data_IF_382936951128
#
_entry.id   IF_382936951128
#
_cell.length_a   1.000
_cell.length_b   1.000
_cell.length_c   1.000
_cell.angle_alpha   90.00
_cell.angle_beta   90.00
_cell.angle_gamma   90.00
#
_symmetry.space_group_name_H-M   'P 1'
#
loop_
_entity.id
_entity.type
_entity.pdbx_description
1 polymer ?
#
# COMPACT_ATOMS: atom_id res chain seq x y z
N UNK A 1 5.06 8.19 16.22
CA UNK A 1 5.13 7.82 14.99
C UNK A 1 5.11 9.54 13.90
N UNK A 2 6.61 9.43 13.62
CA UNK A 2 6.76 10.07 12.45
C UNK A 2 6.12 10.07 11.12
N UNK A 3 5.21 11.13 10.51
CA UNK A 3 5.86 11.34 9.31
C UNK A 3 6.20 11.73 8.22
N UNK A 4 6.51 10.94 7.08
CA UNK A 4 7.65 11.30 5.98
C UNK A 4 6.56 12.21 5.42
N UNK A 5 7.00 13.06 4.96
CA UNK A 5 6.39 13.88 3.72
C UNK A 5 7.15 13.36 2.01
N UNK A 6 5.90 13.26 1.22
CA UNK A 6 6.38 13.11 0.16
C UNK A 6 5.20 12.93 -0.90
N UNK A 7 6.03 14.01 -1.71
CA UNK A 7 4.74 14.65 -2.92
C UNK A 7 5.34 14.79 -4.24
N UNK A 8 6.08 13.05 -4.34
CA UNK A 8 6.36 12.82 -5.60
C UNK A 8 5.20 11.67 -6.44
N UNK A 9 4.79 11.88 -7.59
CA UNK A 9 3.25 11.43 -7.58
C UNK A 9 4.03 9.71 -8.99
N UNK A 10 5.37 10.00 -8.85
CA UNK A 10 6.14 8.75 -10.07
C UNK A 10 6.40 7.54 -8.93
N UNK A 11 5.57 6.21 -9.60
CA UNK A 11 5.89 5.29 -8.80
C UNK A 11 6.88 4.56 -8.59
N UNK A 12 7.97 4.63 -8.98
CA UNK A 12 9.41 4.66 -9.24
C UNK A 12 10.17 4.89 -7.80
N UNK A 13 10.19 6.78 -8.06
CA UNK A 13 10.14 7.21 -6.12
C UNK A 13 9.75 6.81 -5.62
N UNK A 14 7.87 6.82 -5.26
CA UNK A 14 7.27 6.10 -3.98
C UNK A 14 7.93 5.20 -3.22
N UNK A 15 8.12 3.99 -4.22
CA UNK A 15 7.87 2.42 -3.77
C UNK A 15 9.84 2.73 -3.11
N UNK A 16 10.76 3.58 -3.74
CA UNK A 16 12.19 3.55 -3.36
C UNK A 16 12.17 4.69 -2.02
N UNK A 17 11.13 5.49 -1.95
CA UNK A 17 10.98 5.91 -0.67
C UNK A 17 10.73 5.12 0.86
N UNK A 18 9.79 4.39 -0.20
CA UNK A 18 9.03 3.42 1.26
C UNK A 18 10.10 1.99 1.41
N UNK A 19 10.77 2.06 0.28
CA UNK A 19 12.06 0.99 0.69
C UNK A 19 13.18 1.29 1.48
N UNK A 20 13.76 2.67 0.64
CA UNK A 20 14.76 3.14 1.56
C UNK A 20 14.57 3.65 3.62
N UNK A 21 12.99 3.74 3.34
CA UNK A 21 12.33 4.18 5.00
C UNK A 21 12.25 2.78 6.24
N UNK A 22 12.30 1.61 5.17
CA UNK A 22 12.25 0.85 5.90
C UNK A 22 13.69 0.46 5.85
N UNK A 23 14.67 0.67 4.63
CA UNK A 23 15.70 -0.27 5.42
C UNK A 23 16.99 0.59 6.13
N UNK A 24 17.20 1.73 6.01
CA UNK A 24 17.67 2.57 6.35
C UNK A 24 17.58 3.55 7.47
N UNK A 25 16.11 4.17 7.54
CA UNK A 25 16.21 4.78 9.14
C UNK A 25 15.98 4.55 10.48
N UNK A 26 15.95 4.91 11.35
CA UNK A 26 15.58 4.19 12.60
C UNK A 26 14.81 3.13 13.06
N UNK A 27 15.36 1.84 13.10
CA UNK A 27 14.60 1.03 13.29
C UNK A 27 13.60 1.17 14.34
N UNK A 28 13.94 2.24 15.77
CA UNK A 28 13.41 2.15 16.95
C UNK A 28 11.88 3.36 16.98
N UNK A 29 12.08 4.12 15.51
CA UNK A 29 11.25 4.69 15.60
C UNK A 29 9.87 4.40 14.43
N UNK A 30 8.73 4.71 14.60
CA UNK A 30 7.37 4.25 13.95
C UNK A 30 7.25 5.17 12.77
N UNK A 31 7.43 5.52 11.41
CA UNK A 31 7.43 5.71 10.39
C UNK A 31 5.57 5.89 9.68
N UNK A 32 4.85 6.54 9.42
CA UNK A 32 3.88 6.98 8.62
C UNK A 32 4.15 7.37 6.92
N UNK A 33 4.02 7.23 5.88
CA UNK A 33 3.94 7.94 4.79
C UNK A 33 2.41 7.63 4.11
N UNK A 34 1.91 9.24 4.01
CA UNK A 34 1.09 8.74 2.46
C UNK A 34 1.22 9.61 1.19
N UNK A 35 0.86 8.98 0.42
CA UNK A 35 1.42 9.03 -0.87
C UNK A 35 0.74 8.74 -2.27
N UNK A 36 0.58 8.89 -3.56
CA UNK A 36 0.02 8.74 -4.41
C UNK A 36 0.65 8.71 -6.01
N UNK A 37 0.03 7.78 -6.98
CA UNK A 37 0.64 7.37 -7.89
C UNK A 37 0.25 7.90 -9.29
N UNK A 38 0.75 8.48 -10.22
CA UNK A 38 -0.15 8.75 -11.22
C UNK A 38 -0.38 7.23 -11.62
N UNK A 39 -0.80 7.16 -13.52
CA UNK A 39 -1.68 5.56 -13.45
C UNK A 39 -0.42 4.60 -13.43
N UNK A 40 -0.61 3.40 -12.79
CA UNK A 40 0.21 2.50 -12.08
C UNK A 40 -0.26 1.00 -12.41
N UNK A 41 0.05 0.10 -12.86
CA UNK A 41 -0.16 -1.21 -12.01
C UNK A 41 1.04 -1.65 -11.49
N UNK A 42 0.77 -1.47 -10.05
CA UNK A 42 1.99 -2.60 -8.33
C UNK A 42 1.60 -3.49 -8.78
N UNK A 43 2.68 -4.50 -9.49
CA UNK A 43 2.33 -6.14 -9.51
C UNK A 43 3.44 -6.85 -7.64
N UNK A 44 2.57 -7.72 -7.22
CA UNK A 44 2.63 -8.05 -6.01
C UNK A 44 4.44 -8.93 -6.29
N UNK A 45 5.07 -8.97 -5.74
CA UNK A 45 6.57 -9.57 -5.37
C UNK A 45 6.63 -11.00 -6.56
N UNK A 46 5.54 -11.82 -6.01
CA UNK A 46 5.94 -13.36 -6.62
C UNK A 46 4.78 -13.42 -7.68
N UNK A 47 4.15 -12.67 -8.55
CA UNK A 47 3.37 -12.39 -9.77
C UNK A 47 4.19 -12.81 -10.94
N UNK A 48 3.46 -13.50 -11.76
CA UNK A 48 4.33 -13.20 -12.95
C UNK A 48 3.83 -12.16 -13.76
N UNK A 49 4.22 -10.91 -14.19
CA UNK A 49 4.00 -9.69 -14.33
C UNK A 49 2.75 -9.46 -15.81
N UNK A 50 3.43 -10.54 -16.74
CA UNK A 50 2.90 -10.46 -17.73
C UNK A 50 1.57 -11.23 -17.72
N UNK A 51 1.23 -12.07 -17.29
CA UNK A 51 -0.16 -12.82 -16.77
C UNK A 51 -1.23 -11.91 -16.23
N UNK A 52 -0.29 -11.07 -15.05
CA UNK A 52 -1.68 -9.89 -14.72
C UNK A 52 -1.96 -8.86 -15.35
N UNK A 53 -1.22 -8.23 -16.36
CA UNK A 53 -1.26 -7.11 -16.86
C UNK A 53 -1.73 -6.97 -19.04
N UNK A 54 -2.47 -6.16 -19.22
CA UNK A 54 -2.93 -5.89 -20.40
C UNK A 54 -1.81 -5.29 -21.18
N UNK A 55 -0.78 -5.94 -21.49
CA UNK A 55 0.53 -5.32 -21.92
C UNK A 55 -0.27 -4.13 -23.72
N UNK A 56 -0.70 -4.28 -24.12
CA UNK A 56 -1.31 -3.73 -25.13
C UNK A 56 -1.96 -2.43 -24.26
N UNK A 57 -2.89 -2.09 -23.76
CA UNK A 57 -3.58 -1.15 -23.09
C UNK A 57 -2.87 -0.30 -22.15
N UNK A 58 -1.90 -1.35 -21.40
CA UNK A 58 -0.64 -0.23 -20.65
C UNK A 58 -0.18 0.55 -21.49
N UNK A 59 0.75 0.21 -22.35
CA UNK A 59 1.69 0.57 -23.12
C UNK A 59 0.84 2.32 -24.12
N UNK A 60 -0.12 1.49 -24.69
CA UNK A 60 -1.07 2.76 -25.15
C UNK A 60 -1.31 3.68 -24.21
N UNK A 61 -1.57 3.27 -23.08
CA UNK A 61 -2.19 4.55 -22.17
C UNK A 61 -1.18 5.27 -21.36
N UNK A 62 0.66 4.63 -21.66
CA UNK A 62 1.45 5.21 -20.77
C UNK A 62 1.43 4.96 -19.19
N UNK A 63 0.95 3.87 -18.88
CA UNK A 63 0.66 3.32 -17.48
C UNK A 63 1.52 2.78 -17.40
N UNK A 64 2.58 3.05 -15.51
CA UNK A 64 3.56 2.45 -15.52
C UNK A 64 3.14 0.85 -14.67
N UNK A 65 4.20 -0.28 -14.54
CA UNK A 65 4.20 -1.21 -14.25
C UNK A 65 5.40 -1.19 -13.63
N UNK A 66 5.04 -1.49 -11.71
CA UNK A 66 6.20 -1.66 -11.18
C UNK A 66 6.22 -3.08 -10.23
N UNK A 67 7.31 -3.23 -9.63
CA UNK A 67 6.72 -4.33 -8.63
C UNK A 67 7.47 -3.73 -7.15
N UNK A 68 6.37 -4.26 -6.42
CA UNK A 68 6.92 -3.86 -4.94
C UNK A 68 7.57 -5.18 -4.22
N UNK A 69 7.93 -4.68 -2.78
CA UNK A 69 8.37 -5.67 -2.22
C UNK A 69 7.58 -6.78 -1.41
N UNK A 70 6.20 -6.14 -1.51
CA UNK A 70 5.19 -7.06 -0.30
C UNK A 70 4.94 -8.15 -1.50
N UNK A 71 4.31 -9.31 -0.73
CA UNK A 71 3.26 -10.25 -1.20
C UNK A 71 2.16 -9.45 -1.59
N UNK A 72 0.85 -10.19 -2.36
CA UNK A 72 -0.68 -10.02 -2.80
C UNK A 72 -0.67 -10.11 -4.06
N UNK A 73 -1.80 -9.57 -4.35
CA UNK A 73 -1.85 -9.25 -6.06
C UNK A 73 -1.64 -8.02 -6.48
N UNK A 74 -1.86 -7.72 -7.68
CA UNK A 74 -1.66 -6.96 -8.57
C UNK A 74 -2.72 -5.58 -8.12
N UNK A 75 -2.42 -4.05 -8.10
CA UNK A 75 -3.80 -3.64 -7.89
C UNK A 75 -2.91 -1.78 -8.34
N UNK A 76 -4.15 -1.63 -9.20
CA UNK A 76 -4.22 -0.18 -9.91
C UNK A 76 -4.09 1.18 -9.11
N UNK A 77 -3.47 1.97 -9.12
CA UNK A 77 -3.36 3.51 -8.38
C UNK A 77 -3.27 3.85 -9.67
N UNK A 78 -4.17 5.33 -9.57
CA UNK A 78 -4.18 6.42 -10.53
C UNK A 78 -4.27 7.81 -9.03
N UNK A 79 -4.18 8.93 -9.04
CA UNK A 79 -4.20 9.88 -8.26
C UNK A 79 -5.76 10.49 -7.33
N UNK A 80 -6.59 9.46 -7.78
CA UNK A 80 -7.94 9.19 -6.73
C UNK A 80 -7.14 7.99 -6.23
N UNK A 81 -6.66 7.17 -6.02
CA UNK A 81 -5.92 6.45 -5.12
C UNK A 81 -4.88 6.78 -4.42
N UNK A 82 -5.61 6.69 -2.74
CA UNK A 82 -4.17 7.19 -1.64
C UNK A 82 -3.53 5.86 -1.40
N UNK A 83 -2.13 5.51 -1.17
CA UNK A 83 -1.41 4.74 -0.65
C UNK A 83 -1.07 5.41 1.10
N UNK A 84 -1.39 4.52 1.84
CA UNK A 84 -0.71 4.75 3.12
C UNK A 84 0.34 3.42 3.57
N UNK A 85 1.78 3.89 3.79
CA UNK A 85 2.74 3.00 4.58
C UNK A 85 2.55 3.20 6.30
N UNK A 86 2.92 2.33 6.73
CA UNK A 86 3.17 2.36 8.41
C UNK A 86 4.35 1.29 8.42
N UNK A 87 5.41 1.56 9.07
CA UNK A 87 7.06 1.28 9.16
C UNK A 87 6.95 0.89 10.78
N UNK A 88 7.18 -0.09 11.13
CA UNK A 88 7.17 0.17 12.67
C UNK A 88 8.14 -1.39 13.22
N UNK A 89 8.52 -1.32 14.14
CA UNK A 89 9.14 -2.54 14.66
C UNK A 89 8.61 -4.04 14.97
N UNK A 90 9.03 -4.63 13.80
CA UNK A 90 8.38 -5.82 14.00
C UNK A 90 8.57 -6.69 14.94
N UNK A 91 7.80 -6.74 15.77
CA UNK A 91 7.42 -7.53 17.40
C UNK A 91 7.06 -8.83 17.03
N UNK A 92 6.99 -10.25 16.98
CA UNK A 92 6.46 -11.39 16.59
C UNK A 92 4.88 -11.12 16.68
N UNK A 93 4.41 -10.43 17.41
CA UNK A 93 2.57 -10.48 17.29
C UNK A 93 2.18 -9.98 16.84
N UNK A 94 2.85 -9.06 16.11
CA UNK A 94 2.29 -8.10 15.03
C UNK A 94 2.33 -8.78 13.65
N UNK A 95 3.61 -9.35 13.60
CA UNK A 95 3.42 -9.73 11.90
C UNK A 95 2.08 -10.36 11.69
N UNK A 96 1.97 -10.42 10.13
CA UNK A 96 0.60 -10.85 9.35
C UNK A 96 -0.74 -10.32 10.06
N UNK A 97 -1.00 -9.49 11.33
CA UNK A 97 -2.31 -9.09 11.64
C UNK A 97 -2.37 -8.08 11.30
N UNK A 98 -2.91 -8.07 10.04
CA UNK A 98 -3.55 -7.24 9.42
C UNK A 98 -4.85 -6.17 9.79
N UNK A 99 -5.57 -6.96 10.61
CA UNK A 99 -6.71 -6.29 11.92
C UNK A 99 -5.98 -4.78 12.52
N UNK A 100 -5.21 -5.36 13.27
CA UNK A 100 -4.45 -4.35 13.96
C UNK A 100 -3.63 -2.91 13.14
N UNK A 101 -3.11 -3.61 11.81
CA UNK A 101 -2.59 -2.48 10.70
C UNK A 101 -3.52 -1.55 10.45
N UNK A 102 -4.96 -1.89 10.33
CA UNK A 102 -5.80 -1.60 9.31
C UNK A 102 -6.84 -0.60 10.13
N UNK A 103 -6.77 -0.80 11.44
CA UNK A 103 -7.80 -0.36 12.79
C UNK A 103 -7.41 1.57 12.79
N UNK A 104 -6.08 2.05 12.33
CA UNK A 104 -6.16 3.44 12.72
C UNK A 104 -6.87 4.13 11.44
N UNK A 105 -6.65 3.00 9.93
CA UNK A 105 -7.31 3.68 9.03
C UNK A 105 -9.29 3.52 8.71
N UNK A 106 -9.42 2.67 9.83
CA UNK A 106 -10.85 2.10 10.09
C UNK A 106 -11.10 3.59 11.07
N UNK A 107 -10.53 3.87 12.11
CA UNK A 107 -11.19 4.57 13.19
C UNK A 107 -10.48 6.30 12.48
N UNK A 108 -9.99 6.25 11.68
CA UNK A 108 -9.71 8.26 10.93
C UNK A 108 -10.66 8.03 9.76
N UNK A 109 -11.74 6.58 9.31
CA UNK A 109 -12.98 6.79 8.42
C UNK A 109 -13.89 7.44 9.45
N UNK A 110 -13.89 6.67 10.19
CA UNK A 110 -15.10 6.81 11.21
C UNK A 110 -15.56 7.99 11.53
N UNK A 111 -14.28 8.87 11.74
CA UNK A 111 -14.43 10.14 12.21
C UNK A 111 -14.57 11.45 11.68
N UNK A 112 -14.44 10.69 9.54
CA UNK A 112 -15.35 11.19 9.26
C UNK A 112 -16.64 10.95 8.35
N UNK A 113 -17.17 10.11 9.53
CA UNK A 113 -18.62 9.67 9.24
C UNK A 113 -18.47 8.53 8.38
N UNK A 114 -17.65 7.86 7.95
CA UNK A 114 -17.47 6.30 7.30
C UNK A 114 -17.35 5.20 7.90
N UNK A 115 -18.50 4.34 7.76
CA UNK A 115 -18.30 3.35 7.95
C UNK A 115 -17.55 2.44 7.64
N UNK A 116 -16.88 2.00 7.75
CA UNK A 116 -15.70 0.93 6.79
C UNK A 116 -15.61 -0.02 8.14
N UNK A 117 -15.28 -1.09 8.06
CA UNK A 117 -14.94 -2.42 8.53
C UNK A 117 -13.58 -3.73 7.76
N UNK A 118 -13.37 -4.08 8.95
CA UNK A 118 -11.99 -4.91 8.44
C UNK A 118 -13.14 -6.59 7.71
N UNK A 119 -12.18 -7.05 6.09
CA UNK A 119 -12.95 -8.27 5.73
C UNK A 119 -12.06 -8.80 5.49
N UNK A 120 -12.62 -10.22 5.41
CA UNK A 120 -11.81 -11.23 4.50
C UNK A 120 -10.23 -11.47 5.45
N UNK A 121 -8.99 -11.34 4.65
CA UNK A 121 -7.60 -11.59 5.01
C UNK A 121 -6.98 -10.23 5.26
N UNK A 122 -7.22 -9.04 4.57
CA UNK A 122 -6.45 -7.72 4.18
C UNK A 122 -7.06 -6.73 3.60
N UNK A 123 -8.73 -6.77 3.57
CA UNK A 123 -9.50 -5.74 2.85
C UNK A 123 -9.69 -5.44 3.79
N UNK A 124 -10.32 -3.96 3.56
CA UNK A 124 -11.39 -3.15 4.25
C UNK A 124 -12.49 -2.80 3.57
N UNK A 125 -13.71 -2.63 3.33
CA UNK A 125 -14.97 -2.79 3.00
C UNK A 125 -16.03 -1.83 3.38
N UNK A 126 -16.82 -0.52 2.97
CA UNK A 126 -18.01 -0.59 2.91
C UNK A 126 -18.94 -0.85 2.54
N UNK A 127 -20.07 -1.58 3.29
CA UNK A 127 -21.06 -2.53 3.00
C UNK A 127 -21.27 -3.64 2.06
N UNK A 128 -19.72 -4.20 2.54
CA UNK A 128 -19.00 -5.40 1.89
C UNK A 128 -18.61 -5.30 0.62
N UNK A 129 -18.54 -3.86 0.49
CA UNK A 129 -18.06 -3.42 -1.47
C UNK A 129 -16.13 -3.34 -0.78
N UNK A 130 -15.11 -3.77 -1.46
CA UNK A 130 -13.52 -3.88 -1.17
C UNK A 130 -13.59 -2.20 -1.62
N UNK A 131 -12.79 -1.22 -0.50
CA UNK A 131 -12.03 -0.13 -0.96
C UNK A 131 -10.70 0.04 -1.04
N UNK A 132 -9.79 -0.81 -0.23
CA UNK A 132 -8.82 -1.04 -0.09
C UNK A 132 -7.77 -2.57 0.53
N UNK A 133 -6.73 -2.62 -0.38
CA UNK A 133 -6.52 -4.09 -0.45
C UNK A 133 -4.85 -4.08 0.35
N UNK A 134 -4.40 -4.67 1.31
CA UNK A 134 -3.37 -4.13 2.10
C UNK A 134 -2.30 -5.24 2.16
N UNK A 135 -0.94 -5.21 2.23
CA UNK A 135 -0.41 -6.34 2.46
C UNK A 135 0.84 -5.42 3.29
N UNK A 136 1.61 -6.82 3.43
CA UNK A 136 2.91 -6.74 4.50
C UNK A 136 3.99 -7.35 3.85
N UNK A 137 5.36 -6.25 4.36
CA UNK A 137 6.63 -7.22 4.00
C UNK A 137 7.63 -6.95 5.27
N UNK A 138 8.26 -7.60 5.48
CA UNK A 138 9.49 -7.98 7.03
C UNK A 138 10.94 -8.24 6.35
N UNK A 139 11.54 -7.54 6.76
CA UNK A 139 13.16 -7.96 6.30
C UNK A 139 14.04 -8.46 7.30
#
# INVERSE_FOLDING_TARGET
MIRIINEHRDPRINLAVEEYALNYLDPNEEYVILWQNEPTVVVGRNQNTVAEVNGPFIKERGIHVVRRLSGGGAVYHDLGNLNFTFIVDAQKERVSNFEYFTRPVIEALASLGVKAEFSGRNDITIDGKKFSGNAQYWS
#
